data_IF_879359709414
#
_entry.id   IF_879359709414
#
_cell.length_a   1.000
_cell.length_b   1.000
_cell.length_c   1.000
_cell.angle_alpha   90.00
_cell.angle_beta   90.00
_cell.angle_gamma   90.00
#
_symmetry.space_group_name_H-M   'P 1'
#
loop_
_entity.id
_entity.type
_entity.pdbx_description
1 polymer ?
#
# COMPACT_ATOMS: atom_id res chain seq x y z
N UNK A 1 -10.16 -5.37 -2.88
CA UNK A 1 -9.08 -5.99 -1.92
C UNK A 1 -10.05 -7.20 -0.97
N UNK A 2 -11.34 -7.10 -0.89
CA UNK A 2 -12.01 -8.18 -0.07
C UNK A 2 -11.63 -9.40 -0.74
N UNK A 3 -12.04 -9.52 -2.40
CA UNK A 3 -11.75 -10.65 -3.47
C UNK A 3 -10.53 -11.10 -3.76
N UNK A 4 -9.62 -10.05 -3.12
CA UNK A 4 -8.33 -10.56 -3.20
C UNK A 4 -7.92 -11.35 -2.46
N UNK A 5 -8.34 -10.71 -0.91
CA UNK A 5 -8.06 -10.91 0.57
C UNK A 5 -8.53 -12.88 0.70
N UNK A 6 -9.90 -12.80 0.29
CA UNK A 6 -10.14 -14.05 0.26
C UNK A 6 -10.01 -15.06 -0.71
N UNK A 7 -9.70 -14.71 -2.09
CA UNK A 7 -8.42 -15.99 -2.74
C UNK A 7 -7.49 -16.04 -2.15
N UNK A 8 -6.30 -15.09 -1.45
CA UNK A 8 -5.18 -14.86 -0.91
C UNK A 8 -5.43 -16.07 0.56
N UNK A 9 -6.53 -15.74 1.47
CA UNK A 9 -6.98 -16.66 2.33
C UNK A 9 -6.96 -17.94 2.58
N UNK A 10 -8.14 -18.40 1.34
CA UNK A 10 -8.23 -19.86 0.93
C UNK A 10 -6.89 -20.66 0.24
N UNK A 11 -6.55 -19.60 -0.80
CA UNK A 11 -5.15 -20.61 -1.32
C UNK A 11 -3.79 -20.36 -0.33
N UNK A 12 -3.47 -19.78 0.45
CA UNK A 12 -2.60 -20.03 1.18
C UNK A 12 -2.92 -21.44 2.19
N UNK A 13 -4.38 -21.18 3.25
CA UNK A 13 -4.95 -22.26 4.15
C UNK A 13 -4.83 -23.87 3.74
N UNK A 14 -5.13 -23.58 2.21
CA UNK A 14 -4.78 -25.30 1.75
C UNK A 14 -3.78 -25.21 1.56
N UNK A 15 -2.47 -25.22 1.50
CA UNK A 15 -1.03 -24.90 1.65
C UNK A 15 -0.36 -25.02 3.11
N UNK A 16 -0.80 -24.79 4.02
CA UNK A 16 -0.24 -23.89 5.05
C UNK A 16 0.26 -25.47 6.20
N UNK A 17 -1.08 -26.11 6.38
CA UNK A 17 -0.87 -27.57 6.94
C UNK A 17 0.39 -28.41 6.75
N UNK A 18 0.67 -28.29 5.72
CA UNK A 18 1.80 -29.01 4.96
C UNK A 18 3.17 -28.83 5.01
N UNK A 19 3.32 -27.24 5.81
CA UNK A 19 4.43 -26.19 5.81
C UNK A 19 4.24 -25.66 7.67
N UNK A 20 3.64 -26.36 8.20
CA UNK A 20 3.25 -25.39 9.10
C UNK A 20 4.31 -25.19 10.62
N UNK A 21 4.88 -23.84 10.51
CA UNK A 21 6.09 -23.52 11.51
C UNK A 21 5.31 -22.69 12.56
N UNK A 22 5.66 -23.20 14.30
CA UNK A 22 4.60 -22.60 14.83
C UNK A 22 5.13 -20.77 15.26
N UNK A 23 4.31 -20.40 15.12
CA UNK A 23 5.23 -18.25 15.09
C UNK A 23 5.27 -18.31 16.69
N UNK A 24 6.25 -17.48 16.89
CA UNK A 24 6.57 -17.04 18.34
C UNK A 24 5.60 -16.22 18.86
N UNK A 25 5.42 -15.79 19.81
CA UNK A 25 4.58 -14.70 20.75
C UNK A 25 4.93 -13.50 20.21
N UNK A 26 5.88 -12.98 19.72
CA UNK A 26 6.41 -11.74 18.87
C UNK A 26 5.69 -11.86 17.46
N UNK A 27 5.85 -12.90 17.00
CA UNK A 27 5.44 -13.51 15.60
C UNK A 27 3.84 -12.84 15.60
N UNK A 28 3.20 -13.56 16.37
CA UNK A 28 1.80 -13.28 16.43
C UNK A 28 1.49 -11.59 16.62
N UNK A 29 1.85 -11.43 17.51
CA UNK A 29 1.88 -9.74 17.80
C UNK A 29 1.89 -8.77 16.35
N UNK A 30 3.27 -9.32 16.03
CA UNK A 30 3.04 -8.64 14.87
C UNK A 30 2.34 -9.40 13.60
N UNK A 31 1.93 -10.09 13.46
CA UNK A 31 0.96 -10.83 12.56
C UNK A 31 -0.47 -10.28 12.89
N UNK A 32 -0.77 -9.94 14.02
CA UNK A 32 -1.99 -9.04 15.03
C UNK A 32 -1.96 -7.87 13.90
N UNK A 33 -0.95 -6.83 14.38
CA UNK A 33 -0.65 -5.61 14.65
C UNK A 33 -1.19 -5.16 12.98
N UNK A 34 -0.60 -5.73 11.92
CA UNK A 34 -0.21 -5.69 10.74
C UNK A 34 -1.50 -5.46 9.96
N UNK A 35 -2.36 -7.02 10.20
CA UNK A 35 -3.86 -7.10 10.24
C UNK A 35 -4.49 -5.75 10.52
N UNK A 36 -4.09 -5.38 12.03
CA UNK A 36 -5.22 -4.35 12.55
C UNK A 36 -4.83 -2.66 11.83
N UNK A 37 -3.66 -2.51 11.77
CA UNK A 37 -2.86 -1.23 10.86
C UNK A 37 -3.51 -1.54 9.38
N UNK A 38 -3.55 -2.61 8.78
CA UNK A 38 -4.01 -2.70 7.11
C UNK A 38 -5.84 -2.42 7.22
N UNK A 39 -6.17 -2.62 8.32
CA UNK A 39 -7.70 -2.62 7.89
C UNK A 39 -8.26 -1.43 8.84
N UNK A 40 -7.35 -0.53 9.48
CA UNK A 40 -7.91 0.61 9.65
C UNK A 40 -7.86 1.84 8.68
N UNK A 41 -6.24 1.33 8.04
CA UNK A 41 -5.99 2.53 6.84
C UNK A 41 -6.59 1.98 5.81
N UNK A 42 -7.23 0.45 5.36
CA UNK A 42 -8.64 0.78 4.26
C UNK A 42 -9.95 1.13 4.84
N UNK A 43 -10.31 0.95 5.88
CA UNK A 43 -11.23 1.68 6.25
C UNK A 43 -11.36 3.25 6.06
N UNK A 44 -10.26 4.17 6.26
CA UNK A 44 -9.96 5.28 6.52
C UNK A 44 -9.98 5.70 4.77
N UNK A 45 -9.43 4.92 4.16
CA UNK A 45 -9.25 4.81 2.61
C UNK A 45 -10.78 5.14 1.91
N UNK A 46 -11.22 3.85 2.46
CA UNK A 46 -13.12 3.75 2.02
C UNK A 46 -13.84 4.98 2.47
N UNK A 47 -13.37 5.86 3.95
CA UNK A 47 -14.54 6.95 4.22
C UNK A 47 -13.76 7.82 3.63
N UNK A 48 -12.82 7.87 3.21
CA UNK A 48 -12.28 9.36 2.99
C UNK A 48 -13.40 9.51 1.08
N UNK A 49 -13.67 8.54 0.57
CA UNK A 49 -14.40 8.14 -0.77
C UNK A 49 -15.80 9.09 -0.48
N UNK A 50 -16.32 8.99 0.93
CA UNK A 50 -17.71 9.84 1.46
C UNK A 50 -17.47 10.80 1.25
N UNK A 51 -16.34 11.74 1.95
CA UNK A 51 -15.77 13.05 1.68
C UNK A 51 -15.15 13.79 0.70
N UNK A 52 -14.54 13.43 -0.33
CA UNK A 52 -14.05 13.86 -1.49
C UNK A 52 -14.07 13.17 -2.44
N UNK A 53 -14.39 13.78 -4.04
CA UNK A 53 -14.42 12.68 -5.27
C UNK A 53 -12.68 12.63 -5.70
N UNK A 54 -13.05 11.07 -5.97
CA UNK A 54 -11.37 9.97 -6.39
C UNK A 54 -10.73 10.95 -6.99
N UNK A 55 -10.69 11.93 -8.14
CA UNK A 55 -10.35 12.68 -8.51
C UNK A 55 -9.18 13.74 -8.16
N UNK A 56 -9.84 14.11 -6.52
CA UNK A 56 -8.78 15.04 -5.60
C UNK A 56 -8.15 14.06 -4.55
N UNK A 57 -8.52 12.77 -4.52
CA UNK A 57 -8.11 11.68 -3.46
C UNK A 57 -7.00 11.15 -4.00
N UNK A 58 -7.14 11.14 -5.32
CA UNK A 58 -5.85 10.46 -6.25
C UNK A 58 -4.34 10.55 -6.29
N UNK A 59 -4.10 12.21 -6.06
CA UNK A 59 -2.77 12.46 -5.36
C UNK A 59 -2.49 12.03 -4.14
N UNK A 60 -3.48 11.41 -3.06
CA UNK A 60 -2.50 10.72 -2.16
C UNK A 60 -2.47 9.99 -2.04
N UNK A 61 -2.86 8.96 -3.39
CA UNK A 61 -2.60 7.68 -3.43
C UNK A 61 -1.10 7.84 -3.61
N UNK A 62 -0.74 8.71 -4.34
CA UNK A 62 0.59 8.52 -4.57
C UNK A 62 1.85 9.01 -3.24
N UNK A 63 1.06 9.18 -1.84
CA UNK A 63 2.14 9.83 -1.17
C UNK A 63 2.69 8.34 -0.47
N UNK A 64 1.67 7.08 -0.64
CA UNK A 64 2.31 5.56 -0.78
C UNK A 64 3.57 5.36 -1.45
N UNK A 65 4.00 5.78 -2.01
CA UNK A 65 4.87 5.88 -3.22
C UNK A 65 6.07 5.87 -2.44
N UNK A 66 6.33 7.41 -2.09
CA UNK A 66 7.20 8.15 -1.28
C UNK A 66 7.90 6.94 -0.38
N UNK A 67 6.37 6.80 0.47
CA UNK A 67 6.28 5.87 2.35
C UNK A 67 7.03 5.02 1.93
N UNK A 68 6.52 4.13 0.57
CA UNK A 68 7.09 2.51 0.32
C UNK A 68 8.63 2.75 0.32
N UNK A 69 9.02 3.81 -0.68
CA UNK A 69 10.55 4.15 -0.94
C UNK A 69 11.13 4.61 0.50
N UNK A 70 10.76 5.13 1.55
CA UNK A 70 11.53 5.97 2.58
C UNK A 70 11.74 4.47 3.77
N UNK A 71 10.61 4.29 3.74
CA UNK A 71 10.26 2.67 4.35
C UNK A 71 11.33 1.57 3.75
N UNK A 72 11.33 1.32 2.71
CA UNK A 72 12.01 0.01 2.28
C UNK A 72 13.59 0.42 2.15
N UNK A 73 13.88 1.76 2.04
CA UNK A 73 15.54 2.00 2.20
C UNK A 73 15.89 1.81 3.68
N UNK A 74 14.99 2.61 4.58
CA UNK A 74 15.34 2.40 5.93
C UNK A 74 15.59 1.38 6.75
N UNK A 75 14.70 0.14 6.25
CA UNK A 75 14.75 -0.85 6.69
C UNK A 75 15.28 -1.93 5.98
N UNK A 76 15.34 -1.89 4.66
CA UNK A 76 15.52 -2.87 4.04
C UNK A 76 17.38 -2.17 2.81
N UNK A 77 17.76 -1.47 2.93
CA UNK A 77 18.68 -0.63 2.15
C UNK A 77 18.13 -0.56 0.38
N UNK A 78 17.00 -0.74 0.50
CA UNK A 78 17.09 -1.23 -0.92
C UNK A 78 16.67 -0.04 -1.47
N UNK A 79 17.27 0.24 -2.72
CA UNK A 79 17.32 1.54 -3.65
C UNK A 79 16.42 1.66 -4.45
N UNK A 80 15.24 2.25 -5.06
CA UNK A 80 14.65 2.19 -6.07
C UNK A 80 15.45 2.30 -7.72
N UNK A 81 14.74 1.22 -8.66
CA UNK A 81 15.46 0.70 -9.86
C UNK A 81 15.34 1.79 -10.82
N UNK A 82 15.48 1.56 -11.95
CA UNK A 82 15.56 2.76 -13.28
C UNK A 82 14.00 2.31 -13.30
N UNK A 83 13.19 1.81 -13.61
CA UNK A 83 12.29 1.77 -13.44
C UNK A 83 11.20 2.43 -12.47
N UNK A 84 11.34 2.17 -11.58
CA UNK A 84 10.58 2.87 -10.26
C UNK A 84 10.86 4.13 -10.31
N UNK A 85 12.37 5.03 -10.56
CA UNK A 85 12.24 5.93 -10.59
C UNK A 85 11.72 6.80 -12.12
N UNK A 86 11.74 5.72 -13.21
CA UNK A 86 10.98 6.50 -14.25
C UNK A 86 9.32 6.33 -14.12
N UNK A 87 8.78 5.98 -13.21
CA UNK A 87 7.37 5.61 -13.03
C UNK A 87 7.31 7.28 -11.89
N UNK A 88 7.60 7.55 -10.84
CA UNK A 88 7.87 8.08 -9.90
C UNK A 88 8.10 9.40 -11.04
N UNK A 89 9.17 10.07 -11.93
CA UNK A 89 9.36 10.95 -13.06
C UNK A 89 7.47 11.44 -13.44
N UNK A 90 7.03 10.07 -13.87
CA UNK A 90 5.40 10.37 -14.68
C UNK A 90 4.56 10.66 -14.20
N UNK A 91 4.39 10.26 -12.37
CA UNK A 91 3.64 10.53 -11.28
C UNK A 91 3.79 11.97 -11.00
N UNK A 92 4.70 12.41 -10.85
CA UNK A 92 5.07 14.08 -10.29
C UNK A 92 4.68 15.20 -11.37
N UNK A 93 5.08 14.79 -12.27
CA UNK A 93 5.30 15.46 -13.90
C UNK A 93 3.09 15.27 -14.12
N UNK A 94 2.99 14.27 -14.15
CA UNK A 94 0.75 14.17 -14.14
C UNK A 94 0.31 15.03 -13.32
N UNK A 95 1.03 15.14 -11.82
CA UNK A 95 0.30 15.88 -11.13
C UNK A 95 0.62 16.93 -11.15
N UNK A 96 2.09 17.68 -11.53
CA UNK A 96 2.11 18.63 -12.00
C UNK A 96 1.22 19.51 -12.93
N UNK A 97 0.88 19.06 -13.95
CA UNK A 97 0.27 18.86 -14.80
C UNK A 97 -1.51 19.44 -14.79
N UNK A 98 -1.82 18.51 -14.06
CA UNK A 98 -3.37 18.80 -13.57
C UNK A 98 -3.18 19.91 -13.01
N UNK A 99 -1.94 20.71 -12.10
CA UNK A 99 -2.39 21.58 -10.91
C UNK A 99 -2.26 22.63 -11.95
N UNK A 100 -1.15 22.79 -12.90
CA UNK A 100 -1.58 23.91 -14.00
C UNK A 100 -2.74 24.31 -14.62
N UNK A 101 -3.14 22.83 -15.37
CA UNK A 101 -4.29 22.99 -15.94
C UNK A 101 -5.56 23.65 -15.17
N UNK A 102 -5.35 23.26 -14.24
CA UNK A 102 -6.77 23.65 -12.82
C UNK A 102 -6.46 24.98 -12.74
N UNK A 103 -5.59 25.85 -12.97
CA UNK A 103 -4.95 27.49 -12.76
C UNK A 103 -5.41 28.40 -14.08
N UNK A 104 -5.80 27.55 -15.79
CA UNK A 104 -6.18 28.03 -16.48
C UNK A 104 -7.90 27.58 -16.98
#
# INVERSE_FOLDING_TARGET
LAFTGLVGLFSISIFQPLIWIQPSAMEWVLMFGMGFVATIGHFLIILSFRYAQASVLAPFSYWEILTNILIGFYFFGNIPDKWTWLGIVIIIGSGIYILVRKKY
#
